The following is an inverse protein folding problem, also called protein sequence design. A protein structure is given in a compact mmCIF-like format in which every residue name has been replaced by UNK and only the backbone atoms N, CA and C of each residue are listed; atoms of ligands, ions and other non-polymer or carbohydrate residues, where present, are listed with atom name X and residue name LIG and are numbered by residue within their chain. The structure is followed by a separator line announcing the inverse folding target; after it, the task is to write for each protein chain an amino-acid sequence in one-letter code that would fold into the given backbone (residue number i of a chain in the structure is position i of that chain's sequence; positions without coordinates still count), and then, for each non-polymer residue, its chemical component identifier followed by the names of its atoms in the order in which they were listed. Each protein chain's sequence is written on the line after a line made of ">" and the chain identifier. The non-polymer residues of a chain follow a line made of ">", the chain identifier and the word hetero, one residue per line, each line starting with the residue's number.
data_IF_069807743914
#
_entry.id   IF_069807743914
#
_cell.length_a   1.000
_cell.length_b   1.000
_cell.length_c   1.000
_cell.angle_alpha   90.00
_cell.angle_beta   90.00
_cell.angle_gamma   90.00
#
_symmetry.space_group_name_H-M   'P 1'
#
loop_
_entity.id
_entity.type
_entity.pdbx_description
1 polymer ?
#
# COMPACT_ATOMS: atom_id res chain seq x y z
N UNK A 1 -14.30 22.19 3.19
CA UNK A 1 -12.97 22.69 2.53
C UNK A 1 -12.98 22.48 1.28
N UNK A 2 -12.19 23.23 0.29
CA UNK A 2 -12.09 22.92 -1.13
C UNK A 2 -10.52 22.28 -1.30
N UNK A 3 -10.44 21.16 -1.55
CA UNK A 3 -9.19 20.75 -2.01
C UNK A 3 -8.66 20.23 -3.25
N UNK A 4 -7.71 20.71 -3.48
CA UNK A 4 -7.34 20.08 -4.99
C UNK A 4 -5.86 19.52 -5.03
N UNK A 5 -5.98 18.66 -5.35
CA UNK A 5 -4.95 17.08 -6.15
C UNK A 5 -4.26 17.34 -7.41
N UNK A 6 -2.94 17.29 -7.56
CA UNK A 6 -2.03 17.21 -9.28
C UNK A 6 -1.97 15.81 -9.03
N UNK A 7 -1.93 15.37 -9.87
CA UNK A 7 -2.25 14.32 -10.43
C UNK A 7 -0.47 13.74 -12.01
N UNK A 8 -0.34 13.20 -11.67
CA UNK A 8 0.66 13.28 -13.26
C UNK A 8 -0.08 12.04 -14.29
N UNK A 9 -1.46 10.86 -14.04
CA UNK A 9 -2.00 9.99 -14.64
C UNK A 9 -2.94 9.69 -13.52
N UNK A 10 -4.17 9.04 -14.38
CA UNK A 10 -5.68 8.10 -13.65
C UNK A 10 -4.84 6.51 -13.45
N UNK A 11 -3.59 6.09 -13.52
CA UNK A 11 -3.32 4.66 -13.96
C UNK A 11 -3.44 3.91 -12.45
N UNK A 12 -3.64 2.84 -12.46
CA UNK A 12 -3.80 1.92 -11.11
C UNK A 12 -2.92 1.99 -10.50
N UNK A 13 -2.00 2.56 -9.77
CA UNK A 13 -0.98 2.94 -8.88
C UNK A 13 -0.87 3.07 -7.74
N UNK A 14 -0.54 2.83 -6.39
CA UNK A 14 -0.76 3.37 -4.84
C UNK A 14 -0.92 4.32 -4.80
N UNK A 15 0.00 5.26 -5.29
CA UNK A 15 -0.26 6.72 -4.69
C UNK A 15 -1.97 7.19 -5.41
N UNK A 16 -2.16 7.07 -6.82
CA UNK A 16 -3.10 7.11 -7.75
C UNK A 16 -4.30 7.00 -6.63
N UNK A 17 -4.22 5.40 -6.03
CA UNK A 17 -5.47 4.98 -5.80
C UNK A 17 -5.59 5.66 -4.03
N UNK A 18 -4.72 5.96 -3.46
CA UNK A 18 -4.52 6.64 -2.49
C UNK A 18 -5.26 8.18 -2.34
N UNK A 19 -5.00 8.71 -3.46
CA UNK A 19 -5.99 10.07 -3.60
C UNK A 19 -7.64 9.95 -3.84
N UNK A 20 -7.88 8.66 -4.46
CA UNK A 20 -8.98 8.44 -5.24
C UNK A 20 -9.94 7.92 -3.87
N UNK A 21 -9.61 7.26 -2.63
CA UNK A 21 -9.76 6.76 -1.39
C UNK A 21 -10.04 8.07 -0.53
N UNK A 22 -9.11 8.81 -0.54
CA UNK A 22 -8.70 10.20 0.05
C UNK A 22 -10.22 11.01 -0.30
N UNK A 23 -10.11 11.10 -1.51
CA UNK A 23 -11.38 12.36 -2.09
C UNK A 23 -12.35 11.61 -1.66
N UNK A 24 -12.82 10.52 -1.84
CA UNK A 24 -14.14 9.69 -1.53
C UNK A 24 -14.34 9.59 0.08
N UNK A 25 -13.39 9.94 1.11
CA UNK A 25 -13.43 9.95 2.65
C UNK A 25 -13.37 11.33 2.76
N UNK A 26 -12.97 12.47 1.80
CA UNK A 26 -13.36 14.45 2.32
C UNK A 26 -15.03 14.23 1.74
N UNK A 27 -15.10 13.78 0.21
CA UNK A 27 -16.68 13.63 0.12
C UNK A 27 -17.61 13.13 0.98
N UNK A 28 -17.38 12.36 1.11
CA UNK A 28 -17.98 11.90 2.48
C UNK A 28 -18.33 12.43 3.57
N UNK A 29 -17.73 13.74 3.89
CA UNK A 29 -17.98 14.70 4.81
C UNK A 29 -18.28 16.08 4.73
N UNK A 30 -18.52 15.72 3.20
CA UNK A 30 -18.92 17.15 2.60
C UNK A 30 -18.62 18.26 2.31
N UNK A 31 -16.92 17.56 2.30
CA UNK A 31 -15.71 18.71 1.37
C UNK A 31 -15.68 18.48 0.03
N UNK A 32 -15.15 19.56 -0.66
CA UNK A 32 -14.96 19.53 -2.15
C UNK A 32 -13.70 18.66 -2.97
N UNK A 33 -13.20 17.72 -3.01
CA UNK A 33 -12.04 17.28 -4.14
C UNK A 33 -11.92 17.37 -5.17
N UNK A 34 -11.14 17.87 -5.54
CA UNK A 34 -10.97 17.53 -6.99
C UNK A 34 -9.62 17.37 -7.57
N UNK A 35 -9.44 16.41 -8.41
CA UNK A 35 -8.07 16.07 -9.11
C UNK A 35 -7.60 16.38 -10.60
N UNK A 36 -6.54 17.12 -10.27
CA UNK A 36 -6.18 17.44 -11.84
C UNK A 36 -5.33 16.57 -11.96
N UNK A 37 -5.59 16.53 -13.98
CA UNK A 37 -4.49 15.61 -14.62
C UNK A 37 -3.97 16.46 -15.38
N UNK A 38 -3.11 16.42 -16.31
CA UNK A 38 -2.99 16.64 -17.39
C UNK A 38 -3.88 17.16 -18.80
N UNK A 39 -4.78 15.71 -18.94
CA UNK A 39 -5.49 15.45 -20.02
C UNK A 39 -7.16 15.62 -18.96
N UNK A 40 -7.26 15.93 -17.88
CA UNK A 40 -8.31 15.81 -17.02
C UNK A 40 -9.13 14.25 -17.26
N UNK A 41 -8.45 13.20 -17.63
CA UNK A 41 -9.35 11.53 -17.24
C UNK A 41 -9.31 11.32 -16.03
N UNK A 42 -10.21 11.03 -15.74
CA UNK A 42 -10.86 9.63 -14.56
C UNK A 42 -10.33 8.46 -15.16
N UNK A 43 -10.47 7.94 -13.60
CA UNK A 43 -9.83 6.35 -13.94
C UNK A 43 -10.65 5.42 -14.29
N UNK A 44 -9.89 4.68 -15.10
CA UNK A 44 -10.92 3.67 -16.06
C UNK A 44 -10.87 2.18 -15.21
N UNK A 45 -10.50 1.85 -13.85
CA UNK A 45 -10.19 0.91 -12.75
C UNK A 45 -11.43 1.09 -11.83
N UNK A 46 -12.16 1.99 -11.49
CA UNK A 46 -13.00 2.10 -10.40
C UNK A 46 -13.78 3.39 -10.71
N UNK A 47 -14.88 2.95 -10.00
CA UNK A 47 -15.95 4.30 -10.30
C UNK A 47 -15.21 4.90 -8.95
N UNK A 48 -15.87 6.40 -10.02
CA UNK A 48 -15.34 7.65 -8.92
C UNK A 48 -16.29 8.81 -9.68
N UNK A 49 -16.77 9.46 -8.18
CA UNK A 49 -18.02 10.24 -7.98
C UNK A 49 -17.24 11.37 -7.57
N UNK A 50 -15.90 11.35 -7.72
CA UNK A 50 -15.03 12.58 -7.39
C UNK A 50 -14.96 13.82 -8.85
N UNK A 51 -14.83 14.92 -9.14
CA UNK A 51 -14.15 15.47 -9.88
C UNK A 51 -12.90 15.16 -10.48
N UNK A 52 -12.59 14.75 -11.72
CA UNK A 52 -11.64 15.19 -12.38
C UNK A 52 -11.46 16.10 -13.60
N UNK A 53 -10.36 17.04 -13.57
CA UNK A 53 -10.23 18.26 -14.33
C UNK A 53 -8.98 18.43 -14.85
N UNK A 54 -8.67 18.73 -16.10
CA UNK A 54 -7.29 19.21 -16.84
C UNK A 54 -6.75 20.21 -15.58
N UNK A 55 -5.67 20.14 -15.71
CA UNK A 55 -4.36 20.98 -14.79
C UNK A 55 -4.63 22.39 -15.69
N UNK A 56 -5.49 22.59 -16.55
CA UNK A 56 -5.44 23.63 -17.37
C UNK A 56 -6.44 24.40 -16.87
N UNK A 57 -7.30 23.93 -16.02
CA UNK A 57 -8.09 24.47 -15.01
C UNK A 57 -8.20 24.96 -13.70
N UNK A 58 -7.03 24.36 -12.86
CA UNK A 58 -6.44 24.62 -11.84
C UNK A 58 -6.53 25.68 -10.94
N UNK A 59 -6.32 27.20 -12.29
CA UNK A 59 -6.64 28.59 -11.98
C UNK A 59 -8.13 29.10 -11.75
N UNK A 60 -8.92 28.16 -12.51
CA UNK A 60 -10.07 28.57 -12.45
C UNK A 60 -11.41 28.53 -11.15
N UNK A 61 -10.20 27.83 -10.27
CA UNK A 61 -10.84 27.59 -8.62
C UNK A 61 -10.03 27.48 -7.71
N UNK A 62 -11.07 28.45 -6.57
CA UNK A 62 -10.24 28.82 -5.46
C UNK A 62 -9.86 27.32 -4.45
N UNK A 63 -8.90 27.12 -4.24
CA UNK A 63 -8.58 26.05 -3.05
C UNK A 63 -8.18 26.51 -1.65
N UNK A 64 -8.98 25.70 -0.65
CA UNK A 64 -8.04 25.79 0.38
C UNK A 64 -7.35 25.63 1.20
N UNK A 65 -6.55 24.09 0.45
CA UNK A 65 -5.72 23.26 0.17
C UNK A 65 -5.48 22.97 -1.12
N UNK A 66 -4.45 22.76 -2.11
CA UNK A 66 -3.25 22.24 -2.84
C UNK A 66 -2.59 21.13 -2.82
N UNK A 67 -2.94 19.81 -3.17
CA UNK A 67 -2.01 18.34 -2.99
C UNK A 67 -0.88 18.16 -3.45
N UNK A 68 -0.09 17.76 -4.12
CA UNK A 68 0.75 16.73 -4.64
C UNK A 68 1.89 15.95 -4.30
N UNK A 69 1.80 14.76 -4.98
CA UNK A 69 2.92 13.77 -4.82
C UNK A 69 4.26 13.69 -5.80
N UNK A 70 3.54 14.54 -6.57
CA UNK A 70 4.79 14.47 -8.00
C UNK A 70 5.46 15.44 -8.02
N UNK A 71 7.16 15.21 -7.94
CA UNK A 71 7.79 16.55 -7.86
C UNK A 71 8.18 17.30 -9.52
N UNK A 72 7.11 16.80 -10.59
CA UNK A 72 7.42 17.33 -11.57
C UNK A 72 6.31 18.51 -11.80
N UNK A 73 5.45 18.78 -10.72
CA UNK A 73 4.48 19.29 -10.04
C UNK A 73 4.54 20.33 -9.24
N UNK A 74 5.85 20.89 -9.09
CA UNK A 74 6.59 21.62 -7.57
C UNK A 74 6.32 23.16 -7.45
N UNK A 75 6.84 23.32 -9.21
CA UNK A 75 6.56 24.47 -9.78
C UNK A 75 5.27 25.24 -9.33
N UNK A 76 4.12 24.56 -9.95
CA UNK A 76 3.05 24.43 -10.05
C UNK A 76 1.79 24.87 -8.76
N UNK A 77 2.84 23.92 -7.86
CA UNK A 77 2.11 23.75 -6.28
C UNK A 77 2.54 25.08 -5.41
N UNK A 78 4.06 25.30 -6.05
CA UNK A 78 3.94 26.26 -5.44
C UNK A 78 3.50 28.07 -6.09
N UNK A 79 3.14 27.99 -7.07
CA UNK A 79 3.00 29.24 -7.79
C UNK A 79 1.41 29.43 -7.96
N UNK A 80 0.39 28.54 -7.22
CA UNK A 80 -0.86 28.47 -6.76
C UNK A 80 -1.02 29.34 -5.82
N UNK A 81 -2.43 29.83 -5.59
CA UNK A 81 -2.98 30.85 -4.31
C UNK A 81 -2.97 29.93 -3.56
N UNK A 82 -3.17 28.83 -3.24
CA UNK A 82 -3.97 28.19 -2.04
C UNK A 82 -3.24 28.14 -0.76
N UNK A 83 -3.67 28.54 0.29
CA UNK A 83 -3.55 29.21 1.69
C UNK A 83 -2.62 28.08 1.96
N UNK A 84 -3.07 26.56 1.85
CA UNK A 84 -2.31 25.65 2.65
C UNK A 84 -1.51 24.97 1.03
N UNK A 85 -0.60 24.58 0.97
CA UNK A 85 0.25 24.19 -0.14
C UNK A 85 0.66 22.60 0.57
N UNK A 86 0.60 21.97 -0.15
CA UNK A 86 1.36 20.56 0.67
C UNK A 86 1.66 19.79 0.22
N UNK A 87 3.17 19.25 0.12
CA UNK A 87 3.44 18.33 -0.90
C UNK A 87 3.87 16.87 -0.08
N UNK A 88 2.67 15.96 -0.34
CA UNK A 88 2.69 14.33 0.07
C UNK A 88 3.24 13.21 -0.49
N UNK A 89 4.31 13.34 0.44
CA UNK A 89 5.50 12.12 0.52
C UNK A 89 5.21 10.92 0.62
N UNK A 90 5.08 9.88 -0.83
CA UNK A 90 4.12 8.40 -0.42
C UNK A 90 5.40 7.72 -0.58
N UNK A 91 6.71 7.63 -0.75
CA UNK A 91 7.32 6.91 -1.15
C UNK A 91 8.86 7.06 -0.54
N UNK A 92 9.80 6.22 -0.67
CA UNK A 92 10.99 6.59 0.50
C UNK A 92 12.34 7.11 -0.29
N UNK A 93 12.13 7.74 -1.44
CA UNK A 93 12.80 8.58 -2.69
C UNK A 93 11.77 9.36 -3.06
N UNK A 94 12.17 10.30 -2.99
CA UNK A 94 11.47 11.71 -3.96
C UNK A 94 12.14 12.47 -4.71
N UNK A 95 12.49 12.96 -6.23
CA UNK A 95 13.21 13.61 -6.29
C UNK A 95 13.47 15.02 -5.71
N UNK A 96 14.24 15.80 -6.23
CA UNK A 96 13.83 17.25 -5.58
C UNK A 96 13.83 17.24 -3.61
N UNK A 97 13.63 16.41 -3.70
CA UNK A 97 13.19 16.03 -1.94
C UNK A 97 13.57 17.06 -1.08
N UNK A 98 15.45 17.72 -1.10
CA UNK A 98 16.25 18.51 -0.60
C UNK A 98 15.72 20.04 -0.81
N UNK A 99 14.93 20.28 -2.02
CA UNK A 99 13.85 21.51 -2.15
C UNK A 99 13.29 21.82 -1.52
N UNK A 100 12.05 20.29 -1.83
CA UNK A 100 10.74 20.33 -1.25
C UNK A 100 10.77 20.68 0.25
N UNK A 101 11.79 20.00 1.14
CA UNK A 101 11.81 20.33 2.70
C UNK A 101 12.15 20.93 2.80
N UNK A 102 13.29 22.36 2.21
CA UNK A 102 13.43 23.35 2.43
C UNK A 102 12.67 24.40 1.99
N UNK A 103 11.57 24.79 0.87
CA UNK A 103 10.27 25.32 1.28
C UNK A 103 9.60 25.78 1.93
N UNK A 104 9.50 27.41 2.42
CA UNK A 104 9.04 27.59 3.61
C UNK A 104 7.90 27.87 3.28
N UNK A 105 7.17 28.32 1.71
CA UNK A 105 5.62 27.96 1.65
C UNK A 105 5.00 26.75 1.45
N UNK A 106 5.81 25.68 1.59
CA UNK A 106 4.98 24.38 1.49
C UNK A 106 5.14 23.61 2.63
N UNK A 107 3.92 23.19 3.37
CA UNK A 107 4.18 21.81 4.14
C UNK A 107 4.27 20.57 3.75
N UNK A 108 5.35 19.79 4.17
CA UNK A 108 5.62 18.42 3.79
C UNK A 108 4.64 17.50 4.88
N UNK A 109 3.59 16.37 3.92
CA UNK A 109 3.22 15.19 4.70
C UNK A 109 3.83 14.21 4.11
N UNK A 110 3.61 13.54 5.23
CA UNK A 110 4.14 11.78 5.01
C UNK A 110 3.54 10.63 5.24
N UNK A 111 3.14 9.24 4.43
CA UNK A 111 1.99 8.46 4.28
C UNK A 111 2.98 7.55 5.31
N UNK A 112 3.84 7.58 5.84
CA UNK A 112 4.03 6.20 7.34
C UNK A 112 5.24 6.67 8.10
N UNK A 113 5.44 6.13 9.04
CA UNK A 113 6.29 6.27 10.29
C UNK A 113 7.39 6.48 9.81
N UNK A 114 7.90 5.62 9.05
CA UNK A 114 9.36 5.09 8.03
C UNK A 114 9.30 6.63 7.67
N UNK A 115 8.53 7.45 6.80
CA UNK A 115 9.02 8.56 6.41
C UNK A 115 9.06 9.46 6.77
N UNK A 116 8.52 9.68 8.12
CA UNK A 116 8.36 10.56 9.24
C UNK A 116 9.90 10.78 9.78
N UNK A 117 10.25 9.42 10.27
CA UNK A 117 11.42 9.11 11.22
C UNK A 117 12.65 9.65 9.93
N UNK A 118 12.58 9.13 8.99
CA UNK A 118 13.60 9.83 7.91
C UNK A 118 13.73 11.32 7.75
N UNK A 119 12.38 11.90 7.43
CA UNK A 119 12.47 13.00 7.25
C UNK A 119 12.89 13.99 8.35
N UNK A 120 12.66 13.36 9.51
CA UNK A 120 12.83 13.93 11.24
C UNK A 120 14.56 13.99 10.87
N UNK A 121 15.29 12.72 10.91
CA UNK A 121 16.51 12.47 11.26
C UNK A 121 17.59 12.85 9.93
N UNK A 122 17.00 13.15 9.15
CA UNK A 122 17.69 14.06 7.73
C UNK A 122 17.58 15.34 8.31
N UNK A 123 16.58 15.75 7.97
CA UNK A 123 16.09 17.10 7.58
C UNK A 123 15.72 18.27 8.65
N UNK A 124 15.96 17.29 10.13
CA UNK A 124 14.85 18.04 10.88
C UNK A 124 13.80 18.27 11.64
N UNK A 125 12.96 18.04 10.02
CA UNK A 125 11.50 18.64 10.14
C UNK A 125 10.61 17.31 10.28
N UNK A 126 9.29 18.10 11.14
CA UNK A 126 8.38 16.98 11.53
C UNK A 126 7.05 17.20 10.13
N UNK A 127 6.61 16.43 9.58
CA UNK A 127 5.60 16.61 8.32
C UNK A 127 4.54 16.51 8.92
N UNK A 128 3.37 16.79 8.26
CA UNK A 128 2.13 16.31 8.79
C UNK A 128 1.70 14.89 8.61
N UNK A 129 0.94 14.42 9.32
CA UNK A 129 0.76 13.12 9.58
C UNK A 129 -0.53 13.04 8.38
N UNK A 130 -0.14 12.14 7.15
CA UNK A 130 -1.04 11.36 6.50
C UNK A 130 -0.82 9.72 6.06
N UNK A 131 -0.71 9.23 7.56
CA UNK A 131 -0.24 8.26 7.71
C UNK A 131 -1.76 7.01 7.59
N UNK A 132 -1.61 5.91 6.90
CA UNK A 132 -2.50 4.69 7.15
C UNK A 132 -3.01 4.81 5.55
N UNK A 133 -4.34 4.29 5.47
CA UNK A 133 -5.34 3.72 4.04
C UNK A 133 -5.62 2.86 4.42
N UNK A 134 -6.52 1.86 4.94
CA UNK A 134 -6.94 0.75 4.26
C UNK A 134 -9.07 0.60 4.56
N UNK A 135 -9.60 -0.10 3.80
CA UNK A 135 -10.80 -0.30 3.46
C UNK A 135 -10.97 -1.46 4.30
N UNK A 136 -11.55 -1.73 5.38
CA UNK A 136 -12.01 -3.22 6.47
C UNK A 136 -12.97 -3.30 5.62
N UNK A 137 -14.02 -2.80 4.85
CA UNK A 137 -15.58 -3.55 4.69
C UNK A 137 -15.32 -4.02 3.62
N UNK A 138 -14.47 -3.76 2.43
CA UNK A 138 -13.59 -4.33 1.42
C UNK A 138 -12.28 -5.68 2.25
N UNK A 139 -11.53 -5.07 2.33
CA UNK A 139 -10.99 -6.48 2.72
C UNK A 139 -11.02 -6.27 4.80
N UNK A 140 -11.68 -7.98 4.87
CA UNK A 140 -12.06 -8.49 5.80
C UNK A 140 -11.60 -9.62 6.10
N UNK A 141 -11.80 -10.21 7.33
CA UNK A 141 -12.07 -11.88 6.88
C UNK A 141 -13.22 -12.38 6.20
N UNK A 142 -12.57 -13.93 5.86
CA UNK A 142 -13.90 -14.99 5.73
C UNK A 142 -15.08 -15.06 6.61
N UNK A 143 -16.26 -14.50 6.39
CA UNK A 143 -17.60 -15.09 7.21
C UNK A 143 -17.27 -16.77 7.88
N UNK A 144 -16.90 -16.57 9.34
CA UNK A 144 -17.09 -18.28 9.99
C UNK A 144 -16.30 -17.80 10.97
N UNK A 145 -16.16 -18.51 11.83
CA UNK A 145 -15.51 -18.76 13.22
C UNK A 145 -13.91 -18.89 13.11
N UNK A 146 -13.37 -19.20 12.32
CA UNK A 146 -11.73 -19.42 12.05
C UNK A 146 -11.06 -18.76 11.09
N UNK A 147 -11.43 -17.60 10.76
CA UNK A 147 -10.60 -16.89 9.86
C UNK A 147 -10.18 -17.53 8.68
N UNK A 148 -8.81 -16.74 7.88
CA UNK A 148 -8.60 -17.35 6.53
C UNK A 148 -7.20 -18.96 7.04
N UNK A 149 -7.01 -18.84 8.54
CA UNK A 149 -6.32 -20.01 8.59
C UNK A 149 -7.33 -21.21 8.69
N UNK A 150 -6.97 -22.44 8.10
CA UNK A 150 -7.61 -23.31 8.08
C UNK A 150 -7.37 -23.89 9.64
N UNK A 151 -8.07 -24.42 10.28
CA UNK A 151 -7.62 -25.21 11.55
C UNK A 151 -6.86 -26.42 11.69
N UNK A 152 -6.53 -26.92 10.37
CA UNK A 152 -5.16 -28.22 10.21
C UNK A 152 -4.55 -27.60 8.97
N UNK A 153 -3.79 -26.62 9.21
CA UNK A 153 -2.68 -26.10 7.77
C UNK A 153 -2.39 -27.77 7.32
N UNK A 154 -2.41 -28.78 7.40
CA UNK A 154 -2.14 -30.08 6.93
C UNK A 154 -2.91 -30.57 5.94
N UNK A 155 -4.13 -29.70 6.01
CA UNK A 155 -5.30 -30.49 4.82
C UNK A 155 -5.12 -29.82 3.43
N UNK A 156 -3.91 -29.69 3.22
CA UNK A 156 -3.59 -29.36 1.72
C UNK A 156 -2.34 -28.80 1.73
N UNK A 157 -1.78 -28.08 0.77
CA UNK A 157 -0.80 -26.95 0.32
C UNK A 157 -1.02 -25.48 1.14
N UNK A 158 0.18 -24.95 1.83
CA UNK A 158 0.40 -23.69 2.50
C UNK A 158 -0.16 -22.83 1.34
N UNK A 159 -1.04 -22.27 1.14
CA UNK A 159 -0.90 -20.93 0.19
C UNK A 159 -0.43 -19.17 0.47
N UNK A 160 0.69 -19.21 -0.38
CA UNK A 160 1.64 -18.19 0.06
C UNK A 160 0.78 -17.00 -1.10
N UNK A 161 0.60 -16.08 -0.10
CA UNK A 161 0.28 -14.60 -0.97
C UNK A 161 1.73 -13.70 -1.27
N UNK A 162 1.78 -13.21 -2.69
CA UNK A 162 2.82 -12.29 -2.29
C UNK A 162 2.00 -11.68 -3.77
N UNK A 163 2.70 -9.79 -3.55
CA UNK A 163 2.44 -9.04 -4.77
C UNK A 163 3.53 -9.63 -5.68
N UNK A 164 3.11 -9.94 -6.98
CA UNK A 164 3.91 -10.58 -8.37
C UNK A 164 4.27 -9.70 -9.05
N UNK A 165 5.16 -8.15 -8.44
CA UNK A 165 5.37 -7.38 -9.38
C UNK A 165 7.19 -7.91 -9.78
N UNK A 166 7.18 -8.50 -10.62
CA UNK A 166 8.30 -9.13 -10.97
C UNK A 166 9.69 -8.16 -11.50
N UNK A 167 8.99 -7.42 -12.36
CA UNK A 167 9.43 -6.04 -12.65
C UNK A 167 10.36 -5.07 -12.13
N UNK A 168 9.83 -4.90 -10.81
CA UNK A 168 10.30 -4.03 -9.70
C UNK A 168 11.09 -4.57 -8.61
N UNK A 169 12.13 -4.34 -8.96
CA UNK A 169 13.62 -5.28 -7.99
C UNK A 169 12.75 -4.91 -6.40
N UNK A 170 12.76 -3.53 -6.53
CA UNK A 170 12.30 -2.58 -4.97
C UNK A 170 10.86 -3.74 -4.07
N UNK A 171 9.74 -4.61 -5.02
CA UNK A 171 9.10 -5.27 -4.15
C UNK A 171 9.51 -6.29 -4.00
N UNK A 172 10.77 -6.91 -4.08
CA UNK A 172 11.25 -7.81 -3.27
C UNK A 172 10.81 -9.62 -3.68
N UNK A 173 9.69 -9.63 -5.17
CA UNK A 173 9.00 -10.88 -5.47
C UNK A 173 9.81 -12.17 -5.43
N UNK A 174 11.12 -11.91 -5.98
CA UNK A 174 12.12 -12.59 -6.19
C UNK A 174 12.58 -13.74 -5.07
N UNK A 175 12.27 -12.98 -3.91
CA UNK A 175 13.23 -12.98 -2.56
C UNK A 175 11.76 -14.55 -2.03
N UNK A 176 10.83 -13.49 -1.85
CA UNK A 176 9.67 -15.02 -1.75
C UNK A 176 9.43 -15.91 -2.82
N UNK A 177 9.69 -15.62 -3.87
CA UNK A 177 9.72 -17.14 -4.77
C UNK A 177 10.75 -17.62 -4.34
N UNK A 178 11.96 -17.23 -5.05
CA UNK A 178 12.97 -18.07 -3.82
C UNK A 178 12.86 -18.87 -2.74
N UNK A 179 12.11 -18.38 -1.55
CA UNK A 179 11.83 -18.83 -0.02
C UNK A 179 11.05 -19.96 -0.77
N UNK A 180 9.77 -19.92 -1.49
CA UNK A 180 8.83 -20.95 -1.49
C UNK A 180 9.39 -21.98 -2.30
N UNK A 181 9.97 -22.02 -3.08
CA UNK A 181 10.78 -23.07 -4.12
C UNK A 181 11.63 -23.78 -3.31
N UNK A 182 12.25 -23.31 -2.75
CA UNK A 182 13.31 -23.79 -1.46
C UNK A 182 12.62 -25.08 -0.56
N UNK A 183 11.45 -24.30 -0.01
CA UNK A 183 10.37 -25.24 0.71
C UNK A 183 10.01 -26.28 -0.36
N UNK A 184 9.67 -26.31 -1.10
CA UNK A 184 8.67 -27.00 -1.94
C UNK A 184 9.55 -28.33 -2.43
N UNK A 185 10.80 -27.47 -2.84
CA UNK A 185 12.30 -28.94 -2.85
C UNK A 185 12.66 -29.50 -1.70
N UNK A 186 12.27 -29.14 -0.85
CA UNK A 186 12.34 -29.35 0.47
C UNK A 186 11.20 -30.86 1.27
N UNK A 187 10.31 -30.77 0.47
CA UNK A 187 9.24 -31.65 -0.38
C UNK A 187 8.19 -31.07 1.00
N UNK A 188 8.04 -29.56 1.16
CA UNK A 188 6.75 -28.75 2.16
C UNK A 188 5.89 -28.90 0.72
N UNK A 189 4.09 -28.98 1.81
CA UNK A 189 3.31 -29.03 0.96
C UNK A 189 3.12 -27.10 0.64
N UNK A 190 3.33 -26.56 -0.46
CA UNK A 190 3.23 -25.26 -0.25
C UNK A 190 2.55 -24.65 -1.36
N UNK A 191 1.71 -23.90 -1.80
CA UNK A 191 1.56 -23.10 -3.29
C UNK A 191 1.65 -21.73 -3.14
N UNK A 192 2.45 -21.25 -4.63
CA UNK A 192 2.69 -19.55 -4.34
C UNK A 192 1.43 -18.79 -5.06
N UNK A 193 0.87 -17.80 -4.26
CA UNK A 193 -0.42 -17.40 -5.17
C UNK A 193 0.45 -15.69 -5.60
N UNK A 194 0.47 -15.56 -6.40
CA UNK A 194 0.87 -13.97 -6.97
C UNK A 194 -0.70 -13.30 -7.55
N UNK A 195 -0.20 -12.05 -7.42
CA UNK A 195 -1.05 -10.58 -8.00
C UNK A 195 -0.20 -9.77 -8.96
N UNK A 196 -1.19 -9.44 -9.79
CA UNK A 196 -0.55 -8.19 -10.29
C UNK A 196 -1.18 -7.33 -11.15
N UNK A 197 -1.09 -6.08 -11.75
CA UNK A 197 -1.57 -5.32 -12.75
C UNK A 197 -0.91 -4.88 -13.52
N UNK A 198 -1.21 -5.37 -14.99
CA UNK A 198 -0.76 -4.51 -16.10
C UNK A 198 -0.35 -2.74 -16.29
N UNK A 199 0.76 -2.73 -16.52
CA UNK A 199 0.91 -1.45 -16.78
C UNK A 199 0.46 -0.89 -18.34
N UNK A 200 0.21 0.07 -18.64
CA UNK A 200 0.05 0.28 -19.97
C UNK A 200 1.28 0.59 -21.14
N UNK A 201 1.43 -0.05 -21.77
CA UNK A 201 3.01 -0.20 -22.88
C UNK A 201 4.11 -1.55 -22.37
N UNK A 202 3.93 -1.99 -20.69
CA UNK A 202 4.38 -3.09 -20.69
C UNK A 202 3.72 -4.83 -20.93
N UNK A 203 4.86 -5.39 -21.10
CA UNK A 203 3.59 -6.50 -21.50
C UNK A 203 3.59 -7.47 -20.34
N UNK A 204 2.93 -8.44 -20.58
CA UNK A 204 2.53 -9.46 -19.48
C UNK A 204 3.69 -9.96 -18.70
N UNK A 205 3.14 -9.75 -17.59
CA UNK A 205 4.13 -9.64 -16.33
C UNK A 205 4.69 -11.14 -16.14
N UNK A 206 3.95 -11.73 -16.58
CA UNK A 206 4.04 -13.89 -16.60
C UNK A 206 5.04 -14.07 -17.37
N UNK A 207 5.22 -13.47 -18.73
CA UNK A 207 5.88 -14.19 -19.46
C UNK A 207 7.75 -14.12 -18.69
N UNK A 208 7.74 -15.21 -19.19
CA UNK A 208 9.26 -15.84 -18.78
C UNK A 208 9.51 -16.08 -17.13
N UNK A 209 8.15 -16.13 -16.53
CA UNK A 209 7.93 -16.45 -15.03
C UNK A 209 7.80 -17.76 -15.26
N UNK A 210 8.50 -19.25 -14.68
CA UNK A 210 8.42 -20.04 -14.13
C UNK A 210 9.27 -20.68 -12.99
N UNK A 211 7.46 -20.63 -12.33
CA UNK A 211 8.55 -20.89 -10.80
C UNK A 211 8.38 -22.60 -10.32
N UNK A 212 9.23 -22.81 -10.26
CA UNK A 212 9.41 -24.45 -9.67
C UNK A 212 8.46 -24.75 -8.47
N UNK A 213 7.08 -24.44 -8.14
CA UNK A 213 6.80 -24.35 -7.11
C UNK A 213 5.46 -24.05 -7.80
N UNK A 214 3.92 -25.22 -7.61
CA UNK A 214 2.79 -24.77 -7.97
C UNK A 214 2.50 -23.65 -7.81
N UNK A 215 1.89 -22.81 -8.86
CA UNK A 215 1.70 -21.44 -8.92
C UNK A 215 0.43 -20.94 -9.44
N UNK A 216 -0.45 -19.85 -9.05
CA UNK A 216 -0.95 -19.24 -9.69
C UNK A 216 -1.01 -17.67 -9.45
N UNK A 217 -1.05 -17.65 -10.48
CA UNK A 217 -0.86 -15.87 -10.86
C UNK A 217 -1.94 -15.38 -11.49
N UNK A 218 -2.48 -14.29 -10.36
CA UNK A 218 -3.51 -13.12 -10.68
C UNK A 218 -3.11 -12.24 -11.06
N UNK A 219 -4.16 -11.64 -12.98
CA UNK A 219 -3.97 -10.47 -13.13
C UNK A 219 -4.80 -9.81 -13.04
N UNK A 220 -5.00 -7.92 -13.19
CA UNK A 220 -5.87 -7.51 -13.76
C UNK A 220 -7.43 -7.91 -12.58
N UNK A 221 -7.21 -8.23 -11.33
CA UNK A 221 -8.14 -8.31 -10.83
C UNK A 221 -8.76 -7.11 -10.26
N UNK A 222 -10.24 -7.08 -10.17
CA UNK A 222 -11.04 -5.95 -9.47
C UNK A 222 -10.76 -5.89 -7.98
N UNK A 223 -10.89 -4.25 -7.41
CA UNK A 223 -10.61 -4.75 -5.86
C UNK A 223 -11.41 -6.01 -5.13
N UNK A 224 -12.74 -6.07 -5.50
CA UNK A 224 -13.53 -6.80 -4.61
C UNK A 224 -12.83 -8.65 -5.24
N UNK A 225 -12.42 -9.00 -6.29
CA UNK A 225 -11.80 -10.01 -6.51
C UNK A 225 -10.26 -10.45 -6.24
N UNK A 226 -9.75 -9.02 -5.70
CA UNK A 226 -8.45 -9.56 -5.10
C UNK A 226 -8.65 -9.47 -3.48
N UNK A 227 -9.82 -8.91 -3.29
CA UNK A 227 -10.40 -9.15 -1.44
C UNK A 227 -10.66 -10.48 -1.21
N UNK A 228 -11.43 -11.29 -2.31
CA UNK A 228 -11.26 -12.79 -2.13
C UNK A 228 -9.88 -13.68 -2.34
N UNK A 229 -9.01 -13.07 -3.02
CA UNK A 229 -7.68 -14.00 -3.27
C UNK A 229 -7.01 -13.69 -1.86
N UNK A 230 -6.99 -12.43 -1.28
CA UNK A 230 -6.37 -12.13 0.09
C UNK A 230 -7.51 -13.25 1.22
N UNK A 231 -8.85 -13.27 0.96
CA UNK A 231 -9.48 -14.42 2.11
C UNK A 231 -9.11 -15.96 1.45
N UNK A 232 -8.63 -15.84 0.22
CA UNK A 232 -8.35 -17.55 0.47
C UNK A 232 -6.91 -18.01 0.50
N UNK A 233 -6.37 -16.55 0.87
CA UNK A 233 -4.65 -17.15 1.22
C UNK A 233 -4.12 -17.74 3.01
N UNK A 234 -3.33 -18.15 2.71
CA UNK A 234 -3.41 -19.09 4.31
C UNK A 234 -2.35 -17.84 5.31
N UNK A 235 -1.52 -16.82 4.18
CA UNK A 235 -0.33 -16.66 5.26
C UNK A 235 0.06 -14.88 3.95
N UNK A 236 0.35 -14.08 4.04
CA UNK A 236 0.45 -12.60 2.94
C UNK A 236 2.05 -12.58 3.22
N UNK A 237 2.68 -12.45 2.54
CA UNK A 237 4.59 -12.57 2.41
C UNK A 237 4.96 -11.10 1.45
N UNK A 238 5.53 -10.26 1.96
CA UNK A 238 6.15 -9.19 1.27
C UNK A 238 8.12 -8.92 1.68
N UNK A 239 8.24 -9.24 0.81
CA UNK A 239 9.89 -8.52 0.30
C UNK A 239 10.51 -7.23 0.35
N UNK A 240 9.77 -6.53 0.18
CA UNK A 240 9.64 -5.02 -0.02
C UNK A 240 10.37 -4.29 0.58
N UNK A 241 11.19 -3.05 -0.03
CA UNK A 241 12.03 -2.14 0.32
C UNK A 241 11.69 -0.84 -0.46
N UNK A 242 12.05 -0.04 0.49
CA UNK A 242 11.59 1.50 -0.30
C UNK A 242 10.22 2.00 -0.13
N UNK A 243 9.57 1.16 0.09
CA UNK A 243 7.71 1.46 0.54
C UNK A 243 7.74 2.63 1.40
N UNK A 244 6.59 2.94 0.87
CA UNK A 244 5.88 4.69 2.37
C UNK A 244 5.12 3.84 2.61
N UNK A 245 4.25 3.84 2.33
CA UNK A 245 2.82 2.64 3.21
C UNK A 245 2.72 1.86 2.22
N UNK A 246 2.55 0.38 2.82
CA UNK A 246 2.24 -0.54 2.00
C UNK A 246 1.32 -1.19 1.69
N UNK A 247 0.24 -0.43 0.85
CA UNK A 247 -1.36 -1.52 0.81
C UNK A 247 -1.51 -2.52 0.79
N UNK A 248 -0.48 -3.54 -0.46
CA UNK A 248 -0.54 -4.71 0.24
C UNK A 248 -0.56 -5.56 1.53
N UNK A 249 0.48 -5.50 1.95
CA UNK A 249 0.78 -5.57 3.79
C UNK A 249 -0.83 -4.98 4.14
N UNK A 250 -1.29 -3.66 4.30
CA UNK A 250 -2.30 -3.16 4.91
C UNK A 250 -3.51 -3.77 4.53
N UNK A 251 -4.00 -4.57 3.42
CA UNK A 251 -5.05 -5.03 2.71
C UNK A 251 -5.18 -6.62 3.60
N UNK A 252 -3.73 -7.19 3.46
CA UNK A 252 -3.92 -8.61 4.52
C UNK A 252 -4.09 -8.08 5.74
N UNK A 253 -3.44 -7.43 6.01
CA UNK A 253 -3.59 -7.37 7.84
C UNK A 253 -5.41 -7.38 7.94
N UNK A 254 -5.87 -6.51 7.31
CA UNK A 254 -7.06 -6.23 7.20
C UNK A 254 -8.03 -7.58 7.07
N UNK A 255 -7.59 -8.22 5.84
CA UNK A 255 -7.94 -9.25 5.81
C UNK A 255 -8.08 -10.50 7.02
N UNK A 256 -7.13 -10.17 8.14
CA UNK A 256 -6.81 -10.92 9.12
C UNK A 256 -5.36 -12.07 8.29
N UNK A 257 -5.17 -12.01 7.66
CA UNK A 257 -3.63 -12.66 7.48
C UNK A 257 -2.58 -12.29 7.94
N UNK A 258 -1.85 -13.69 8.37
CA UNK A 258 -0.36 -13.02 9.04
C UNK A 258 0.07 -12.87 8.52
N UNK A 259 1.44 -11.99 8.60
CA UNK A 259 2.24 -11.56 7.66
C UNK A 259 3.80 -11.75 8.29
N UNK A 260 4.73 -11.65 7.01
CA UNK A 260 5.99 -12.12 6.52
C UNK A 260 6.60 -10.93 6.04
N UNK A 261 6.88 -9.76 6.83
CA UNK A 261 6.92 -9.12 5.86
C UNK A 261 8.56 -8.64 6.67
N UNK A 262 8.93 -6.88 5.73
CA UNK A 262 10.07 -6.20 5.97
C UNK A 262 9.12 -4.70 6.67
N UNK A 263 10.23 -4.34 7.15
CA UNK A 263 9.92 -3.01 7.96
C UNK A 263 9.37 -1.96 7.25
N UNK A 264 9.74 -2.33 5.88
CA UNK A 264 9.58 -1.00 4.64
C UNK A 264 8.23 -0.57 4.65
N UNK A 265 7.46 0.29 4.94
CA UNK A 265 6.38 0.84 4.47
C UNK A 265 5.43 0.11 5.68
N UNK A 266 5.26 -0.72 6.55
CA UNK A 266 4.75 -1.37 7.62
C UNK A 266 5.01 -1.08 8.80
N UNK A 267 5.83 -0.38 9.29
CA UNK A 267 6.06 0.33 10.62
C UNK A 267 5.34 0.97 11.89
N UNK A 268 4.06 0.90 10.97
CA UNK A 268 2.66 1.68 11.70
C UNK A 268 1.78 0.59 11.88
N UNK A 269 2.12 -0.68 11.79
CA UNK A 269 1.17 -1.90 12.16
C UNK A 269 1.77 -3.10 12.69
N UNK A 270 3.13 -3.24 11.80
CA UNK A 270 3.72 -4.46 11.47
C UNK A 270 4.76 -4.74 12.87
N UNK A 271 4.24 -4.96 14.14
CA UNK A 271 5.39 -5.69 15.29
C UNK A 271 6.15 -6.92 15.21
N UNK A 272 7.40 -6.91 14.78
CA UNK A 272 8.13 -8.52 15.33
C UNK A 272 7.84 -9.36 16.21
N UNK A 273 7.22 -10.77 16.03
CA UNK A 273 6.31 -11.64 16.79
C UNK A 273 5.26 -11.20 17.61
N UNK A 274 4.29 -9.48 17.40
CA UNK A 274 3.13 -9.69 18.00
C UNK A 274 1.98 -9.37 17.51
N UNK A 275 2.29 -9.08 15.89
CA UNK A 275 1.64 -8.78 14.29
C UNK A 275 1.99 -9.11 13.66
N UNK A 276 3.32 -9.87 13.06
CA UNK A 276 3.66 -9.91 12.19
C UNK A 276 5.01 -10.43 12.35
N UNK A 277 6.04 -11.33 11.23
CA UNK A 277 7.14 -11.78 11.60
C UNK A 277 7.78 -10.72 10.38
N UNK A 278 8.80 -9.50 11.07
CA UNK A 278 9.56 -9.23 10.42
C UNK A 278 11.01 -9.67 10.02
N UNK A 279 11.23 -9.54 8.68
CA UNK A 279 12.58 -10.04 8.69
C UNK A 279 13.18 -8.91 7.62
N UNK A 280 14.51 -8.88 7.18
CA UNK A 280 15.43 -8.17 7.05
C UNK A 280 15.20 -8.12 5.55
N UNK A 281 15.39 -7.03 4.84
CA UNK A 281 15.59 -6.75 3.10
C UNK A 281 16.45 -7.97 2.84
N UNK A 282 16.21 -8.35 1.39
CA UNK A 282 16.56 -9.33 0.37
C UNK A 282 17.16 -10.49 1.28
N UNK A 283 16.24 -11.13 2.32
CA UNK A 283 16.68 -12.08 2.72
C UNK A 283 15.47 -13.45 2.09
N UNK A 284 15.96 -14.06 1.39
CA UNK A 284 15.43 -15.34 0.89
C UNK A 284 15.33 -16.03 2.10
N UNK A 285 16.28 -16.83 3.07
CA UNK A 285 16.77 -17.85 3.88
C UNK A 285 15.42 -17.11 5.21
N UNK A 286 15.46 -15.71 5.07
CA UNK A 286 14.75 -14.96 6.66
C UNK A 286 13.26 -15.37 6.34
N UNK A 287 12.99 -15.43 4.77
CA UNK A 287 11.73 -15.02 4.48
C UNK A 287 11.09 -16.54 5.19
N UNK A 288 11.89 -17.49 3.99
CA UNK A 288 11.46 -18.94 4.17
C UNK A 288 11.47 -19.67 5.85
N UNK A 289 12.52 -18.83 6.73
CA UNK A 289 12.45 -19.07 8.12
C UNK A 289 10.70 -19.00 8.40
N UNK A 290 10.47 -17.66 8.49
CA UNK A 290 9.88 -17.04 8.90
C UNK A 290 8.12 -17.75 8.73
N UNK A 291 7.87 -18.00 7.30
CA UNK A 291 7.18 -18.98 6.36
C UNK A 291 7.19 -20.22 7.39
N UNK A 292 8.08 -20.98 7.53
CA UNK A 292 8.20 -22.15 8.01
C UNK A 292 7.60 -22.20 9.43
N UNK A 293 8.01 -21.17 10.11
CA UNK A 293 7.58 -21.14 11.64
C UNK A 293 6.05 -21.13 11.44
N UNK A 294 5.67 -20.29 10.80
CA UNK A 294 3.82 -20.18 10.34
C UNK A 294 3.48 -21.33 10.19
N UNK A 295 3.80 -22.05 9.23
CA UNK A 295 3.53 -23.53 9.00
C UNK A 295 3.72 -24.22 10.11
N UNK A 296 4.74 -24.45 10.92
CA UNK A 296 4.76 -25.40 11.89
C UNK A 296 3.56 -25.02 13.09
N UNK A 297 3.47 -23.96 13.69
CA UNK A 297 2.45 -23.45 14.85
C UNK A 297 1.22 -22.28 13.75
N UNK A 298 0.27 -23.05 13.84
CA UNK A 298 -0.95 -22.55 13.46
C UNK A 298 -1.46 -21.33 14.36
N UNK A 299 -1.00 -21.55 16.15
CA UNK A 299 -1.71 -20.72 17.03
C UNK A 299 -0.58 -19.57 16.91
N UNK A 300 0.30 -19.41 16.99
CA UNK A 300 1.36 -18.36 16.34
C UNK A 300 0.42 -17.45 15.29
N UNK A 301 0.05 -18.11 13.80
CA UNK A 301 -0.06 -17.88 12.64
C UNK A 301 -1.41 -17.17 12.90
N UNK A 302 -3.02 -17.65 13.46
CA UNK A 302 -4.09 -16.99 13.91
C UNK A 302 -4.20 -15.65 15.41
N UNK A 303 -3.01 -15.81 15.86
CA UNK A 303 -2.68 -14.62 16.92
C UNK A 303 -1.85 -13.66 16.05
N UNK A 304 -1.47 -13.92 15.65
CA UNK A 304 -0.59 -12.61 14.49
C UNK A 304 -1.57 -12.14 13.55
N UNK A 305 -1.98 -12.74 12.42
CA UNK A 305 -3.24 -12.67 12.00
C UNK A 305 -4.23 -11.33 12.91
N UNK A 306 -5.14 -11.91 14.19
CA UNK A 306 -6.18 -11.18 14.70
C UNK A 306 -4.87 -9.69 15.21
N UNK A 307 -3.79 -9.84 15.67
CA UNK A 307 -3.29 -8.26 16.19
C UNK A 307 -3.12 -7.56 14.86
N UNK A 308 -2.17 -8.22 13.81
CA UNK A 308 -2.20 -7.55 12.87
C UNK A 308 -3.50 -6.66 12.16
N UNK A 309 -4.66 -7.52 12.21
CA UNK A 309 -5.95 -6.49 11.91
C UNK A 309 -6.52 -5.64 13.18
N UNK A 310 -6.53 -6.10 14.44
CA UNK A 310 -6.49 -5.19 15.23
C UNK A 310 -6.22 -3.74 14.83
N UNK A 311 -4.32 -3.86 14.73
CA UNK A 311 -3.77 -2.69 14.47
C UNK A 311 -3.90 -1.90 13.17
N UNK A 312 -4.45 -2.62 12.18
CA UNK A 312 -4.55 -1.57 10.92
C UNK A 312 -6.00 -0.95 10.75
N UNK A 313 -7.26 -1.34 11.69
CA UNK A 313 -8.07 -0.99 11.80
C UNK A 313 -7.59 0.52 12.93
N UNK A 314 -6.75 0.95 13.16
CA UNK A 314 -6.60 2.22 13.38
C UNK A 314 -6.34 3.02 12.08
N UNK A 315 -6.28 2.46 10.61
CA UNK A 315 -5.56 3.10 9.60
C UNK A 315 -6.56 3.51 8.74
N UNK A 316 -8.08 3.21 8.79
CA UNK A 316 -8.76 3.71 7.81
C UNK A 316 -8.81 4.53 7.00
N UNK A 317 -9.77 4.70 5.71
CA UNK A 317 -9.41 5.96 5.10
C UNK A 317 -10.39 7.03 5.95
N UNK A 318 -11.26 7.03 6.73
CA UNK A 318 -12.12 7.97 7.76
C UNK A 318 -10.99 8.24 8.72
N UNK A 319 -10.24 7.56 9.12
CA UNK A 319 -9.52 7.99 10.05
C UNK A 319 -8.15 8.87 9.48
N UNK A 320 -7.91 8.80 8.24
CA UNK A 320 -6.85 9.21 7.57
C UNK A 320 -7.42 10.69 7.43
N UNK A 321 -8.88 10.67 6.82
CA UNK A 321 -9.46 12.40 6.43
C UNK A 321 -9.49 12.83 7.67
N UNK A 322 -10.11 12.73 8.46
CA UNK A 322 -9.92 13.21 10.40
C UNK A 322 -8.69 13.33 10.49
N UNK A 323 -7.75 12.89 10.51
CA UNK A 323 -6.12 13.41 10.57
C UNK A 323 -5.95 14.25 9.81
N UNK A 324 -5.96 14.40 8.50
CA UNK A 324 -5.48 15.36 7.76
C UNK A 324 -6.03 16.82 7.82
N UNK A 325 -7.53 16.40 8.32
CA UNK A 325 -8.55 17.95 8.65
C UNK A 325 -7.77 18.55 9.65
N UNK A 326 -6.92 17.58 10.32
CA UNK A 326 -6.61 18.60 11.84
C UNK A 326 -5.58 19.09 11.59
N UNK A 327 -4.57 18.69 10.76
CA UNK A 327 -3.55 18.85 10.29
C UNK A 327 -3.43 19.82 8.98
N UNK A 328 -4.57 20.58 8.47
CA UNK A 328 -5.01 21.34 7.90
C UNK A 328 -5.84 22.87 8.47
N UNK A 329 -5.86 22.83 9.54
CA UNK A 329 -6.42 23.78 10.03
C UNK A 329 -5.57 24.46 10.65
#
# INVERSE_FOLDING_TARGET
>A
MRIGAILPHMLLFGGVRRYIELARAFLRRGHRFVIYTPDGSSPDWCEFDGACEPLSHLGDREHDVLITGSPEYLDVLRSDGAPLKVFYIQIDWVDREREIVRCADLRVMANSIGIMRRLRNRYGIVPLDGRGGVDPDLFHPAVGDHGPWREDPREGPLRILCYGRLARPRKGTRYVVSAVESMHRDGRLVELHLFDTRIPGSGDPRIGFHPRVPCRFYLDLSQQQLAMVYRGADVFVSAERRAGWSNTCAEAAASGLPLVCTASGTGDFAENGESALVVPVRGARAVRCAIERLYGDGALARRLGREARRRILGFTWDRVCDTMLEEFR
#
